data_IF_514594884417
#
_entry.id   IF_514594884417
#
_cell.length_a   1.000
_cell.length_b   1.000
_cell.length_c   1.000
_cell.angle_alpha   90.00
_cell.angle_beta   90.00
_cell.angle_gamma   90.00
#
_symmetry.space_group_name_H-M   'P 1'
#
loop_
_entity.id
_entity.type
_entity.pdbx_description
1 polymer ?
#
# COMPACT_ATOMS: atom_id res chain seq x y z
N UNK A 1 13.93 40.30 8.50
CA UNK A 1 14.86 41.48 9.89
C UNK A 1 13.27 41.41 10.70
N UNK A 2 12.37 40.92 11.53
CA UNK A 2 11.81 40.93 12.53
C UNK A 2 12.81 40.04 13.39
N UNK A 3 14.20 39.26 13.06
CA UNK A 3 14.52 38.64 13.69
C UNK A 3 15.48 39.33 14.78
N UNK A 4 16.32 40.02 14.08
CA UNK A 4 17.07 41.25 15.02
C UNK A 4 16.55 42.38 15.37
N UNK A 5 15.58 42.18 15.42
CA UNK A 5 14.24 43.38 16.59
C UNK A 5 14.36 42.81 17.73
N UNK A 6 14.31 41.17 17.86
CA UNK A 6 13.81 40.72 19.15
C UNK A 6 14.81 40.54 20.32
N UNK A 7 16.37 41.32 19.97
CA UNK A 7 17.00 41.74 21.15
C UNK A 7 17.42 40.37 22.04
N UNK A 8 16.75 38.91 21.93
CA UNK A 8 17.89 37.89 22.34
C UNK A 8 17.73 37.01 21.40
N UNK A 9 19.08 36.60 21.23
CA UNK A 9 20.03 36.07 20.19
C UNK A 9 19.97 34.60 21.31
N UNK A 10 19.66 34.29 22.84
CA UNK A 10 19.65 33.15 23.08
C UNK A 10 17.85 32.65 22.33
N UNK A 11 17.05 33.48 22.89
CA UNK A 11 15.43 32.64 22.22
C UNK A 11 15.91 32.52 21.25
N UNK A 12 16.34 33.33 19.70
CA UNK A 12 15.96 32.89 18.21
C UNK A 12 16.91 31.13 18.17
N UNK A 13 18.32 31.74 18.90
CA UNK A 13 19.15 29.93 18.51
C UNK A 13 17.97 28.88 19.11
N UNK A 14 17.57 29.07 20.16
CA UNK A 14 16.46 27.78 20.98
C UNK A 14 15.62 27.66 19.72
N UNK A 15 14.93 28.24 18.74
CA UNK A 15 14.00 27.98 18.29
C UNK A 15 14.64 27.55 16.57
N UNK A 16 15.45 27.99 16.09
CA UNK A 16 16.16 27.83 15.56
C UNK A 16 16.72 26.32 15.39
N UNK A 17 17.29 26.00 16.33
CA UNK A 17 17.82 24.53 16.60
C UNK A 17 16.59 23.50 16.79
N UNK A 18 15.50 24.08 17.42
CA UNK A 18 14.31 22.98 17.51
C UNK A 18 13.69 22.86 15.65
N UNK A 19 13.72 24.08 15.11
CA UNK A 19 13.73 23.71 13.85
C UNK A 19 14.58 22.77 12.62
N UNK A 20 15.26 22.66 13.34
CA UNK A 20 16.80 21.61 12.56
C UNK A 20 16.22 20.15 12.66
N UNK A 21 16.05 20.46 14.51
CA UNK A 21 16.05 19.11 15.11
C UNK A 21 14.94 18.30 14.58
N UNK A 22 13.97 18.78 14.38
CA UNK A 22 12.76 18.27 13.58
C UNK A 22 12.53 17.54 12.40
N UNK A 23 13.62 18.22 11.73
CA UNK A 23 13.67 18.26 10.30
C UNK A 23 15.04 16.69 10.39
N UNK A 24 15.76 17.03 11.29
CA UNK A 24 16.74 15.68 11.55
C UNK A 24 16.00 14.52 11.59
N UNK A 25 14.83 14.51 12.93
CA UNK A 25 13.46 13.49 12.68
C UNK A 25 13.08 13.28 11.61
N UNK A 26 12.87 14.29 11.08
CA UNK A 26 11.22 13.50 10.07
C UNK A 26 12.85 13.02 8.69
N UNK A 27 13.81 13.61 8.66
CA UNK A 27 15.12 12.32 7.18
C UNK A 27 15.24 10.84 8.11
N UNK A 28 15.39 10.74 9.20
CA UNK A 28 15.53 9.41 9.59
C UNK A 28 13.98 8.89 9.85
N UNK A 29 13.19 9.02 10.02
CA UNK A 29 11.94 8.87 9.60
C UNK A 29 11.59 8.17 8.82
N UNK A 30 12.19 9.12 7.30
CA UNK A 30 11.74 8.87 6.00
C UNK A 30 12.69 7.76 5.65
N UNK A 31 14.01 8.05 6.25
CA UNK A 31 14.75 6.43 5.79
C UNK A 31 14.38 5.33 6.94
N UNK A 32 14.01 5.71 7.93
CA UNK A 32 13.37 4.04 8.74
C UNK A 32 12.37 3.20 8.25
N UNK A 33 11.37 4.70 7.27
CA UNK A 33 10.39 4.13 6.72
C UNK A 33 10.46 2.99 5.45
N UNK A 34 11.50 3.96 4.74
CA UNK A 34 11.86 2.90 3.31
C UNK A 34 12.65 1.97 3.89
N UNK A 35 12.89 2.07 4.77
CA UNK A 35 14.34 0.73 5.18
C UNK A 35 13.12 -0.72 5.21
N UNK A 36 11.95 -0.20 6.18
CA UNK A 36 10.55 -1.21 6.61
C UNK A 36 10.26 -1.35 5.38
N UNK A 37 9.82 -0.22 4.78
CA UNK A 37 8.95 -1.00 3.35
C UNK A 37 9.86 -2.10 2.34
N UNK A 38 11.34 -2.32 2.43
CA UNK A 38 12.11 -2.51 1.89
C UNK A 38 11.58 -2.21 0.44
N UNK A 39 11.97 -0.76 0.08
CA UNK A 39 11.78 -0.06 -0.93
C UNK A 39 13.08 -0.28 -2.14
N UNK A 40 12.40 -1.01 -2.89
CA UNK A 40 13.48 -1.21 -4.22
C UNK A 40 14.82 -0.07 -4.43
N UNK A 41 14.39 0.61 -4.54
CA UNK A 41 15.02 1.67 -5.10
C UNK A 41 15.50 2.76 -4.01
N UNK A 42 15.47 1.86 -2.58
CA UNK A 42 16.82 2.59 -1.50
C UNK A 42 17.13 1.21 -1.29
N UNK A 43 18.50 1.62 -1.40
CA UNK A 43 19.70 0.40 -1.37
C UNK A 43 20.99 1.69 -0.44
N UNK A 44 20.79 1.84 0.90
CA UNK A 44 21.79 2.52 1.37
C UNK A 44 23.06 1.74 1.32
N UNK A 45 24.14 2.58 0.84
CA UNK A 45 25.32 1.52 0.72
C UNK A 45 26.60 1.69 1.96
N UNK A 46 25.85 3.03 2.80
CA UNK A 46 26.71 3.11 3.80
C UNK A 46 27.03 2.32 5.10
N UNK A 47 28.18 1.75 5.37
CA UNK A 47 28.17 0.50 6.27
C UNK A 47 27.79 0.65 7.75
N UNK A 48 27.75 1.74 8.55
CA UNK A 48 27.24 2.09 9.30
C UNK A 48 25.50 2.57 9.34
N UNK A 49 25.10 2.77 7.82
CA UNK A 49 23.66 2.77 8.23
C UNK A 49 22.47 1.35 8.55
N UNK A 50 21.65 2.00 9.60
CA UNK A 50 20.88 1.22 9.84
C UNK A 50 19.51 0.95 10.51
N UNK A 51 18.39 0.36 10.46
CA UNK A 51 17.12 1.02 10.59
C UNK A 51 17.26 1.35 12.54
N UNK A 52 18.23 0.83 13.43
CA UNK A 52 18.37 1.02 14.75
C UNK A 52 19.11 2.32 14.60
N UNK A 53 19.84 3.10 13.81
CA UNK A 53 20.82 4.36 13.55
C UNK A 53 19.99 5.15 13.40
N UNK A 54 18.78 5.03 12.93
CA UNK A 54 17.69 5.75 12.62
C UNK A 54 16.87 6.18 13.49
N UNK A 55 16.50 5.07 13.98
CA UNK A 55 15.77 5.13 15.36
C UNK A 55 16.60 5.83 16.09
N UNK A 56 17.10 5.74 16.59
CA UNK A 56 18.31 5.92 17.41
C UNK A 56 18.66 7.98 17.38
N UNK A 57 18.00 8.06 16.00
CA UNK A 57 18.67 9.66 15.65
C UNK A 57 17.28 10.43 15.89
N UNK A 58 16.00 9.65 15.63
CA UNK A 58 14.22 9.89 15.55
C UNK A 58 14.44 10.37 17.45
N UNK A 59 14.81 9.33 17.92
CA UNK A 59 14.71 9.41 19.30
C UNK A 59 15.59 10.61 20.04
N UNK A 60 16.93 10.60 19.55
CA UNK A 60 18.02 11.49 20.09
C UNK A 60 17.54 13.03 20.08
N UNK A 61 17.13 13.37 18.81
CA UNK A 61 16.55 14.58 17.94
C UNK A 61 15.33 14.98 19.00
N UNK A 62 14.17 14.13 18.86
CA UNK A 62 12.99 14.29 19.78
C UNK A 62 12.73 14.11 21.40
N UNK A 63 14.28 13.68 22.11
CA UNK A 63 14.90 14.38 23.74
C UNK A 63 15.45 15.25 23.58
N UNK A 64 16.50 15.74 22.40
CA UNK A 64 16.93 17.47 22.91
C UNK A 64 16.03 17.99 22.51
N UNK A 65 14.91 17.74 21.78
CA UNK A 65 13.76 19.19 21.25
C UNK A 65 13.54 19.45 22.73
N UNK A 66 12.77 18.36 23.62
CA UNK A 66 11.94 18.38 24.96
C UNK A 66 12.81 18.77 25.81
N UNK A 67 14.02 18.45 25.62
CA UNK A 67 15.11 19.29 26.92
C UNK A 67 15.40 21.24 26.30
N UNK A 68 15.66 21.58 25.52
CA UNK A 68 15.83 22.52 24.97
C UNK A 68 14.94 23.60 25.37
N UNK A 69 13.34 23.64 24.91
CA UNK A 69 12.49 23.95 25.06
C UNK A 69 10.87 23.09 24.94
N UNK A 70 10.23 22.72 26.06
CA UNK A 70 9.05 21.76 25.68
C UNK A 70 7.72 22.67 24.94
N UNK A 71 7.80 24.38 25.08
CA UNK A 71 6.64 24.93 24.21
C UNK A 71 7.39 24.95 23.24
N UNK A 72 8.23 25.17 22.39
CA UNK A 72 8.61 25.37 21.15
C UNK A 72 8.81 23.79 20.60
N UNK A 73 9.14 23.07 21.66
CA UNK A 73 9.21 21.66 20.62
C UNK A 73 7.44 20.97 20.45
N UNK A 74 6.84 21.05 21.21
CA UNK A 74 5.27 20.75 20.82
C UNK A 74 4.72 21.51 19.97
N UNK A 75 5.06 22.95 19.77
CA UNK A 75 4.37 23.79 18.92
C UNK A 75 4.71 23.02 17.52
N UNK A 76 6.00 22.93 17.21
CA UNK A 76 7.11 22.52 16.40
C UNK A 76 6.41 21.04 15.79
N UNK A 77 6.23 20.19 16.47
CA UNK A 77 5.53 19.00 16.33
C UNK A 77 3.90 19.05 15.95
N UNK A 78 3.18 20.07 16.40
CA UNK A 78 2.05 20.28 16.30
C UNK A 78 1.94 20.85 14.65
N UNK A 79 2.75 21.98 14.36
CA UNK A 79 2.84 22.43 13.06
C UNK A 79 3.31 21.19 11.56
N UNK A 80 4.83 20.20 12.53
CA UNK A 80 4.46 19.40 11.33
C UNK A 80 3.56 18.17 10.88
N UNK A 81 2.39 17.98 12.18
CA UNK A 81 1.09 17.12 11.83
C UNK A 81 0.53 17.75 11.25
N UNK A 82 0.35 19.02 10.79
CA UNK A 82 -0.53 20.20 10.52
C UNK A 82 -0.33 20.30 8.65
N UNK A 83 1.22 20.21 8.65
CA UNK A 83 1.86 19.86 7.56
C UNK A 83 1.48 18.86 6.97
N UNK A 84 1.95 17.79 7.22
CA UNK A 84 1.50 16.54 6.92
C UNK A 84 0.22 15.84 6.61
N UNK A 85 -0.71 16.52 7.45
CA UNK A 85 -1.91 16.36 7.57
C UNK A 85 -2.89 17.19 5.95
N UNK A 86 -2.05 18.60 5.61
CA UNK A 86 -2.68 19.03 4.80
C UNK A 86 -1.88 18.67 2.97
N UNK A 87 -0.77 18.44 3.35
CA UNK A 87 -0.29 17.62 2.07
C UNK A 87 -0.91 16.50 2.15
N UNK A 88 -1.33 15.50 2.97
CA UNK A 88 -2.28 14.32 2.72
C UNK A 88 -3.39 14.23 1.83
N UNK A 89 -3.86 15.47 2.70
CA UNK A 89 -5.64 15.72 2.40
C UNK A 89 -5.54 16.41 0.83
N UNK A 90 -4.64 17.43 0.74
CA UNK A 90 -4.46 18.22 -0.85
C UNK A 90 -3.69 17.25 -2.00
N UNK A 91 -2.84 16.49 -1.36
CA UNK A 91 -2.76 15.45 -2.19
C UNK A 91 -3.85 14.46 -3.25
N UNK A 92 -3.87 15.44 -4.50
CA UNK A 92 -4.58 14.42 -5.29
C UNK A 92 -4.38 13.12 -5.37
N UNK A 93 -5.12 11.88 -6.10
CA UNK A 93 -4.24 10.56 -6.54
C UNK A 93 -3.01 10.66 -7.50
N UNK A 94 -1.54 10.78 -6.59
CA UNK A 94 -0.33 10.89 -7.42
C UNK A 94 0.13 9.65 -7.91
N UNK A 95 0.63 9.56 -8.53
CA UNK A 95 1.56 9.20 -9.87
C UNK A 95 2.71 8.54 -9.16
N UNK A 96 3.29 8.95 -7.73
CA UNK A 96 4.56 8.36 -7.76
C UNK A 96 4.50 7.80 -6.36
N UNK A 97 3.20 7.03 -6.28
CA UNK A 97 3.10 5.72 -5.27
C UNK A 97 3.06 6.03 -3.69
N UNK A 98 2.34 5.75 -3.13
CA UNK A 98 2.33 5.29 -1.90
C UNK A 98 3.16 4.48 -1.00
N UNK A 99 4.28 4.60 0.39
CA UNK A 99 4.97 4.46 0.84
C UNK A 99 3.92 3.31 1.65
N UNK A 100 2.72 3.54 2.15
CA UNK A 100 1.71 2.53 2.89
C UNK A 100 1.14 1.35 2.09
N UNK A 101 1.44 1.46 0.73
CA UNK A 101 1.49 0.28 -0.45
C UNK A 101 2.13 -0.29 -0.27
N UNK A 102 3.40 0.20 -0.79
CA UNK A 102 5.07 -0.77 -0.72
C UNK A 102 5.23 -1.48 0.71
N UNK A 103 4.71 -0.93 2.45
CA UNK A 103 4.63 -1.60 3.29
C UNK A 103 3.48 -2.89 3.16
N UNK A 104 2.38 -2.47 3.12
CA UNK A 104 1.53 -3.47 2.51
C UNK A 104 1.93 -5.11 2.13
N UNK A 105 2.53 -4.59 0.56
CA UNK A 105 3.12 -5.49 -0.58
C UNK A 105 4.17 -6.51 0.04
N UNK A 106 5.21 -5.34 0.93
CA UNK A 106 6.43 -5.88 1.18
C UNK A 106 5.70 -6.88 2.35
N UNK A 107 4.40 -7.16 3.25
CA UNK A 107 4.57 -7.68 4.39
C UNK A 107 3.31 -9.01 4.10
N UNK A 108 2.60 -8.75 2.91
CA UNK A 108 1.41 -9.43 2.64
C UNK A 108 2.80 -10.51 1.66
N UNK A 109 3.42 -9.93 0.65
CA UNK A 109 4.48 -11.28 0.34
C UNK A 109 5.12 -11.92 1.39
N UNK A 110 5.83 -11.72 2.42
CA UNK A 110 6.26 -12.38 3.16
C UNK A 110 5.19 -13.08 3.62
N UNK A 111 4.33 -12.84 4.24
CA UNK A 111 2.81 -13.90 4.72
C UNK A 111 2.72 -14.76 3.39
N UNK A 112 2.43 -14.27 2.58
CA UNK A 112 1.96 -15.29 1.41
C UNK A 112 3.18 -16.91 1.12
N UNK A 113 4.72 -16.12 1.46
CA UNK A 113 5.83 -17.45 1.59
C UNK A 113 5.89 -18.15 2.75
N UNK A 114 4.87 -17.23 3.45
CA UNK A 114 5.00 -17.99 5.11
C UNK A 114 3.83 -19.29 4.99
N UNK A 115 2.95 -19.33 4.15
CA UNK A 115 1.78 -20.23 4.01
C UNK A 115 2.55 -20.97 3.37
N UNK A 116 2.66 -22.35 4.17
CA UNK A 116 3.24 -23.66 3.43
C UNK A 116 2.08 -24.46 3.37
N UNK A 117 1.81 -24.64 2.26
CA UNK A 117 0.57 -25.66 1.36
C UNK A 117 0.28 -26.33 1.86
N UNK A 118 2.20 -27.66 2.30
CA UNK A 118 1.91 -28.96 2.92
C UNK A 118 1.15 -29.45 4.19
N UNK A 119 1.77 -27.99 5.23
CA UNK A 119 0.97 -28.27 6.31
C UNK A 119 -0.81 -27.92 6.21
N UNK A 120 -1.36 -27.72 5.72
CA UNK A 120 -2.80 -27.59 5.64
C UNK A 120 -3.52 -28.93 5.70
N UNK A 121 -3.89 -28.44 7.09
CA UNK A 121 -5.19 -29.33 7.82
C UNK A 121 -6.43 -29.77 7.78
N UNK A 122 -6.79 -30.16 7.39
CA UNK A 122 -8.88 -30.42 7.33
C UNK A 122 -9.30 -29.45 8.19
N UNK A 123 -9.15 -29.48 9.03
CA UNK A 123 -10.00 -29.07 10.49
C UNK A 123 -10.30 -27.25 10.00
N UNK A 124 -8.75 -26.78 8.84
CA UNK A 124 -8.91 -25.48 8.64
C UNK A 124 -9.12 -25.12 7.36
N UNK A 125 -10.11 -26.15 6.45
CA UNK A 125 -9.83 -26.11 5.27
C UNK A 125 -10.77 -24.89 4.97
N UNK A 126 -10.47 -23.75 4.28
CA UNK A 126 -11.19 -22.65 3.69
C UNK A 126 -11.38 -22.84 1.99
N UNK A 127 -13.02 -22.43 1.59
CA UNK A 127 -13.30 -22.35 0.54
C UNK A 127 -12.41 -21.42 -0.70
N UNK A 128 -11.87 -21.47 -1.75
CA UNK A 128 -11.52 -21.25 -2.76
C UNK A 128 -11.85 -20.89 -3.42
N UNK A 129 -13.20 -20.30 -4.45
CA UNK A 129 -13.42 -19.81 -5.09
C UNK A 129 -13.00 -19.00 -6.56
N UNK A 130 -13.32 -19.98 -7.30
CA UNK A 130 -13.27 -19.13 -8.78
C UNK A 130 -14.32 -19.31 -9.17
N UNK A 131 -15.51 -17.92 -9.79
CA UNK A 131 -16.45 -18.02 -10.19
C UNK A 131 -16.21 -17.53 -11.84
N UNK A 132 -16.68 -18.21 -12.53
CA UNK A 132 -16.77 -18.16 -13.77
C UNK A 132 -18.16 -17.30 -13.95
N UNK A 133 -17.61 -16.03 -14.39
CA UNK A 133 -18.93 -14.76 -14.48
C UNK A 133 -18.74 -14.58 -16.59
N UNK A 134 -19.94 -14.61 -17.39
CA UNK A 134 -19.91 -14.01 -18.56
C UNK A 134 -20.40 -13.00 -18.89
N UNK A 135 -21.64 -12.64 -18.07
CA UNK A 135 -22.75 -11.20 -18.08
C UNK A 135 -22.57 -10.94 -16.78
N UNK A 136 -21.89 -10.03 -16.08
CA UNK A 136 -22.04 -9.35 -14.68
C UNK A 136 -23.25 -9.05 -14.29
N UNK A 137 -24.24 -8.36 -15.39
CA UNK A 137 -25.45 -8.07 -14.79
C UNK A 137 -26.54 -9.00 -14.24
N UNK A 138 -26.31 -10.35 -15.52
CA UNK A 138 -27.26 -11.27 -15.12
C UNK A 138 -26.50 -11.70 -13.34
N UNK A 139 -25.50 -12.26 -13.41
CA UNK A 139 -24.94 -13.04 -12.23
C UNK A 139 -24.61 -12.32 -11.15
N UNK A 140 -25.06 -11.30 -10.62
CA UNK A 140 -24.91 -9.76 -9.58
C UNK A 140 -25.05 -10.97 -8.24
N UNK A 141 -26.74 -11.90 -8.27
CA UNK A 141 -27.00 -12.31 -7.35
C UNK A 141 -25.82 -13.40 -7.18
N UNK A 142 -25.56 -14.58 -7.90
CA UNK A 142 -24.71 -15.29 -7.82
C UNK A 142 -23.19 -15.39 -7.41
N UNK A 143 -22.83 -13.49 -7.73
CA UNK A 143 -21.71 -12.86 -6.73
C UNK A 143 -21.90 -13.04 -5.51
N UNK A 144 -22.99 -12.16 -5.25
CA UNK A 144 -23.66 -12.05 -3.56
C UNK A 144 -23.66 -13.39 -3.09
N UNK A 145 -24.14 -14.49 -3.30
CA UNK A 145 -24.27 -15.76 -2.84
C UNK A 145 -22.78 -16.44 -2.25
N UNK A 146 -22.03 -16.34 -3.55
CA UNK A 146 -20.75 -16.77 -3.44
C UNK A 146 -20.10 -15.61 -2.28
N UNK A 147 -19.79 -15.01 -2.59
CA UNK A 147 -19.45 -14.03 -1.02
C UNK A 147 -19.60 -14.04 -0.10
N UNK A 148 -21.07 -14.44 0.44
CA UNK A 148 -21.61 -15.46 1.47
C UNK A 148 -20.97 -16.50 2.03
N UNK A 149 -21.23 -17.37 1.21
CA UNK A 149 -20.57 -18.95 0.60
C UNK A 149 -19.02 -18.86 1.66
N UNK A 150 -18.11 -17.95 0.40
CA UNK A 150 -16.77 -18.13 1.26
C UNK A 150 -16.33 -17.50 2.57
N UNK A 151 -17.24 -16.60 3.16
CA UNK A 151 -17.01 -16.14 4.54
C UNK A 151 -16.04 -15.68 4.32
N UNK A 152 -14.65 -16.01 4.73
CA UNK A 152 -13.40 -15.74 4.82
C UNK A 152 -12.21 -16.33 3.94
N UNK A 153 -12.62 -17.05 3.19
CA UNK A 153 -12.14 -17.68 1.84
C UNK A 153 -11.77 -16.96 0.88
N UNK A 154 -10.65 -17.25 0.14
CA UNK A 154 -10.15 -16.65 -1.68
C UNK A 154 -11.74 -17.16 -2.45
N UNK A 155 -11.71 -15.38 -3.18
CA UNK A 155 -12.96 -15.45 -4.03
C UNK A 155 -11.87 -14.70 -5.02
N UNK A 156 -12.23 -15.27 -6.57
CA UNK A 156 -11.91 -14.70 -7.42
C UNK A 156 -12.95 -14.26 -8.24
N UNK A 157 -12.62 -13.94 -9.26
CA UNK A 157 -14.28 -13.68 -10.25
C UNK A 157 -13.31 -13.84 -11.80
N UNK A 158 -13.57 -15.19 -12.24
CA UNK A 158 -13.40 -14.84 -13.64
C UNK A 158 -13.87 -14.49 -14.47
N UNK A 159 -13.28 -14.04 -15.70
CA UNK A 159 -13.97 -13.45 -17.21
C UNK A 159 -12.73 -13.84 -17.79
N UNK A 160 -13.57 -14.23 -19.29
CA UNK A 160 -13.08 -14.63 -20.34
C UNK A 160 -13.44 -13.78 -21.40
N UNK A 161 -13.06 -13.31 -21.55
CA UNK A 161 -12.79 -12.35 -23.27
C UNK A 161 -12.81 -12.74 -24.12
N UNK A 162 -13.67 -13.35 -25.68
CA UNK A 162 -12.99 -13.91 -26.71
C UNK A 162 -12.84 -13.29 -27.56
N UNK A 163 -10.88 -13.06 -27.69
CA UNK A 163 -10.68 -12.03 -29.34
C UNK A 163 -8.89 -13.13 -29.32
N UNK A 164 -8.13 -12.43 -29.89
CA UNK A 164 -7.10 -12.91 -30.59
C UNK A 164 -6.18 -11.59 -30.17
N UNK A 165 -5.51 -11.67 -29.36
CA UNK A 165 -4.38 -10.54 -29.03
C UNK A 165 -3.88 -9.93 -30.23
N UNK A 166 -3.05 -10.73 -31.35
CA UNK A 166 -2.50 -10.34 -32.35
C UNK A 166 -3.38 -9.62 -33.74
N UNK A 167 -4.93 -9.71 -33.55
CA UNK A 167 -5.49 -8.65 -34.39
C UNK A 167 -5.70 -7.46 -33.10
N UNK A 168 -5.54 -7.04 -32.77
CA UNK A 168 -6.36 -5.83 -31.81
C UNK A 168 -4.68 -4.95 -31.65
N UNK A 169 -4.59 -3.81 -31.70
CA UNK A 169 -3.58 -3.04 -31.63
C UNK A 169 -3.15 -2.45 -29.82
N UNK A 170 -4.57 -3.03 -29.11
CA UNK A 170 -4.11 -3.24 -27.54
C UNK A 170 -4.71 -3.74 -27.01
N UNK A 171 -4.33 -4.38 -25.45
CA UNK A 171 -5.17 -5.54 -25.03
C UNK A 171 -6.57 -4.82 -24.29
N UNK A 172 -7.81 -5.20 -24.72
CA UNK A 172 -8.90 -4.74 -24.46
C UNK A 172 -9.20 -4.90 -22.91
N UNK A 173 -8.86 -6.00 -22.23
CA UNK A 173 -8.99 -6.54 -21.21
C UNK A 173 -8.52 -5.35 -19.84
N UNK A 174 -7.55 -4.63 -20.50
CA UNK A 174 -7.09 -3.61 -19.26
C UNK A 174 -8.47 -2.65 -19.20
N UNK A 175 -8.96 -2.15 -20.30
CA UNK A 175 -10.25 -1.10 -19.94
C UNK A 175 -11.52 -1.50 -19.00
N UNK A 176 -11.50 -3.21 -20.00
CA UNK A 176 -12.81 -3.67 -18.82
C UNK A 176 -12.24 -4.22 -17.57
N UNK A 177 -10.96 -4.38 -17.06
CA UNK A 177 -10.62 -4.36 -15.59
C UNK A 177 -11.04 -3.32 -14.69
N UNK A 178 -10.68 -1.74 -15.21
CA UNK A 178 -11.40 -1.01 -14.60
C UNK A 178 -12.97 -0.76 -13.88
N UNK A 179 -13.78 -1.61 -14.58
CA UNK A 179 -15.50 -1.68 -14.75
C UNK A 179 -15.49 -2.66 -14.17
N UNK A 180 -15.15 -3.74 -13.73
CA UNK A 180 -15.03 -4.95 -13.27
C UNK A 180 -14.32 -4.64 -11.25
N UNK A 181 -13.63 -4.55 -11.15
CA UNK A 181 -13.34 -3.52 -9.79
C UNK A 181 -14.52 -2.58 -9.62
N UNK A 182 -15.14 -1.28 -10.20
CA UNK A 182 -15.91 -0.74 -10.04
C UNK A 182 -17.48 -1.81 -9.46
N UNK A 183 -17.74 -2.69 -10.24
CA UNK A 183 -18.85 -3.66 -9.92
C UNK A 183 -18.34 -4.31 -8.60
N UNK A 184 -17.34 -4.86 -8.15
CA UNK A 184 -17.00 -5.68 -7.15
C UNK A 184 -17.06 -4.48 -5.77
N UNK A 185 -16.69 -3.28 -5.80
CA UNK A 185 -16.80 -2.30 -5.05
C UNK A 185 -18.21 -1.76 -4.84
N UNK A 186 -19.24 -1.98 -6.08
CA UNK A 186 -20.78 -1.49 -5.71
C UNK A 186 -21.83 -3.26 -5.56
N UNK A 187 -21.09 -3.76 -5.56
CA UNK A 187 -21.32 -4.84 -4.59
C UNK A 187 -21.26 -4.91 -3.52
N UNK A 188 -20.16 -4.93 -2.96
CA UNK A 188 -19.75 -4.82 -1.64
C UNK A 188 -19.07 -6.00 -1.69
N UNK A 189 -18.43 -6.46 -2.64
CA UNK A 189 -18.21 -7.63 -2.46
C UNK A 189 -16.38 -7.94 -2.21
N UNK A 190 -15.82 -9.64 -1.60
CA UNK A 190 -14.62 -9.00 -0.74
C UNK A 190 -14.02 -10.18 -1.74
N UNK A 191 -13.93 -9.40 -3.59
CA UNK A 191 -12.93 -10.85 -4.42
C UNK A 191 -12.29 -10.25 -4.84
N UNK A 192 -11.15 -10.80 -5.64
CA UNK A 192 -10.29 -10.31 -7.03
C UNK A 192 -10.56 -10.62 -8.02
N UNK A 193 -10.27 -10.00 -8.98
CA UNK A 193 -10.56 -10.16 -10.42
C UNK A 193 -9.89 -10.76 -11.05
N UNK A 194 -9.62 -11.48 -12.08
CA UNK A 194 -8.65 -12.04 -13.43
C UNK A 194 -9.59 -11.96 -14.39
N UNK A 195 -8.80 -11.34 -15.38
CA UNK A 195 -9.51 -11.19 -16.51
C UNK A 195 -8.62 -11.66 -17.67
N UNK A 196 -9.50 -13.20 -18.60
CA UNK A 196 -8.16 -12.91 -19.50
C UNK A 196 -9.05 -13.27 -20.99
N UNK A 197 -7.84 -12.79 -22.01
CA UNK A 197 -8.28 -13.01 -23.65
C UNK A 197 -8.02 -14.16 -23.78
N UNK A 198 -8.70 -15.04 -24.85
CA UNK A 198 -8.52 -16.03 -25.44
C UNK A 198 -9.60 -16.52 -26.71
N UNK A 199 -9.24 -17.21 -27.67
CA UNK A 199 -9.98 -17.37 -28.66
C UNK A 199 -11.06 -18.01 -28.47
N UNK A 200 -11.42 -19.12 -27.32
CA UNK A 200 -12.53 -19.81 -27.34
C UNK A 200 -12.55 -19.64 -25.83
N UNK A 201 -14.08 -19.39 -25.06
CA UNK A 201 -13.98 -19.64 -24.32
C UNK A 201 -13.55 -20.74 -22.65
N UNK A 202 -13.28 -21.72 -23.63
CA UNK A 202 -12.82 -22.93 -23.49
C UNK A 202 -11.28 -23.05 -22.70
N UNK A 203 -10.64 -22.49 -23.27
CA UNK A 203 -9.48 -22.11 -23.88
C UNK A 203 -9.24 -21.39 -22.30
N UNK A 204 -9.39 -19.84 -22.38
CA UNK A 204 -9.40 -18.93 -21.35
C UNK A 204 -9.85 -19.73 -20.01
N UNK A 205 -10.96 -20.35 -19.98
CA UNK A 205 -11.73 -20.97 -18.70
C UNK A 205 -10.63 -22.15 -18.02
N UNK A 206 -9.43 -22.65 -19.06
CA UNK A 206 -8.21 -23.52 -18.57
C UNK A 206 -6.89 -22.91 -18.40
N UNK A 207 -7.16 -21.44 -18.93
CA UNK A 207 -5.84 -20.81 -18.17
C UNK A 207 -6.09 -20.72 -17.04
N UNK A 208 -7.34 -19.96 -17.10
CA UNK A 208 -7.70 -19.50 -15.43
C UNK A 208 -8.04 -20.36 -14.15
N UNK A 209 -8.16 -21.74 -14.59
CA UNK A 209 -8.20 -22.48 -13.81
C UNK A 209 -6.89 -22.62 -13.32
N UNK A 210 -5.45 -22.53 -14.31
CA UNK A 210 -4.44 -23.06 -13.90
C UNK A 210 -3.49 -22.41 -13.32
N UNK A 211 -4.00 -21.02 -13.71
CA UNK A 211 -2.83 -20.16 -13.57
C UNK A 211 -3.49 -18.54 -12.20
N UNK A 212 -4.53 -18.50 -12.21
CA UNK A 212 -5.13 -17.68 -11.52
C UNK A 212 -4.87 -18.31 -9.83
N UNK A 213 -4.16 -17.13 -8.84
CA UNK A 213 -3.85 -17.43 -7.53
C UNK A 213 -2.06 -16.79 -7.75
N UNK A 214 -1.45 -16.86 -6.62
CA UNK A 214 -0.20 -16.63 -6.29
C UNK A 214 0.28 -17.48 -5.35
N UNK A 215 0.76 -18.49 -5.60
CA UNK A 215 1.39 -19.89 -4.55
C UNK A 215 0.67 -20.99 -4.77
#
# INVERSE_FOLDING_TARGET
QLVLLAGKLNTIAGIVTVFYLIAYAAIDLACLALEWASAPNFRPTFRLFSWHTCLLGILSCLVMMFLINPAYASGSIVLLLLLLGSIHFRSTSSSWGYISQALIFHQVRKYLLLLDVRKDHVKFWRPQILLMVSNPRTSCQLIKFINDLKKGGLFILGHVETGDLDNLPSDPVQTHYSFWLSLVDKLNVKAFVDLTLCPSIRQGTQHLLRITGLG
#
